data_IF_259972055443
#
_entry.id   IF_259972055443
#
_cell.length_a   1.000
_cell.length_b   1.000
_cell.length_c   1.000
_cell.angle_alpha   90.00
_cell.angle_beta   90.00
_cell.angle_gamma   90.00
#
_symmetry.space_group_name_H-M   'P 1'
#
loop_
_entity.id
_entity.type
_entity.pdbx_description
1 polymer ?
#
# COMPACT_ATOMS: atom_id res chain seq x y z
N UNK A 1 -4.42 14.53 1.85
CA UNK A 1 -2.46 14.40 2.40
C UNK A 1 -2.63 13.90 3.29
N UNK A 2 -1.70 12.94 3.51
CA UNK A 2 -1.33 11.56 4.20
C UNK A 2 0.53 12.10 4.38
N UNK A 3 0.90 11.11 5.42
CA UNK A 3 1.99 10.63 6.02
C UNK A 3 2.56 9.60 6.18
N UNK A 4 3.98 8.96 6.17
CA UNK A 4 4.62 7.86 7.08
C UNK A 4 3.86 7.71 8.12
N UNK A 5 3.77 8.86 9.11
CA UNK A 5 3.35 8.89 10.55
C UNK A 5 1.99 8.48 10.74
N UNK A 6 1.33 8.91 9.28
CA UNK A 6 -0.37 8.25 9.56
C UNK A 6 -0.66 6.54 9.46
N UNK A 7 0.49 6.43 8.24
CA UNK A 7 0.79 4.59 7.95
C UNK A 7 1.14 4.00 9.56
N UNK A 8 2.00 4.71 10.42
CA UNK A 8 2.24 3.98 11.48
C UNK A 8 1.03 3.92 12.27
N UNK A 9 0.42 5.54 12.62
CA UNK A 9 -0.37 5.34 13.42
C UNK A 9 -2.02 4.06 12.88
N UNK A 10 -2.12 4.18 12.07
CA UNK A 10 -3.18 3.41 11.48
C UNK A 10 -2.47 1.80 11.32
N UNK A 11 -1.87 1.36 11.16
CA UNK A 11 -1.53 0.01 11.53
C UNK A 11 -0.70 -0.22 12.89
N UNK A 12 -0.65 0.85 13.61
CA UNK A 12 -0.53 0.31 14.77
C UNK A 12 -1.85 -0.56 15.47
N UNK A 13 -2.98 0.23 14.78
CA UNK A 13 -4.36 -0.25 15.49
C UNK A 13 -4.42 -2.24 14.93
N UNK A 14 -3.70 -2.33 14.38
CA UNK A 14 -3.52 -3.82 13.46
C UNK A 14 -3.00 -5.02 14.27
N UNK A 15 -3.39 -6.00 14.37
CA UNK A 15 -2.93 -6.84 15.28
C UNK A 15 -1.75 -7.65 14.83
N UNK A 16 -0.93 -8.01 14.66
CA UNK A 16 0.15 -9.44 14.27
C UNK A 16 1.00 -8.59 13.38
N UNK A 17 0.83 -6.78 12.95
CA UNK A 17 1.27 -6.20 12.36
C UNK A 17 3.03 -5.66 13.02
N UNK A 18 3.65 -5.79 11.61
CA UNK A 18 5.09 -5.70 12.82
C UNK A 18 5.97 -4.38 11.55
N UNK A 19 6.48 -3.28 11.96
CA UNK A 19 7.33 -2.26 11.04
C UNK A 19 9.06 -2.66 11.15
N UNK A 20 9.26 -3.10 10.21
CA UNK A 20 10.58 -3.08 9.72
C UNK A 20 11.49 -1.99 8.81
N UNK A 21 12.65 -1.32 9.50
CA UNK A 21 13.26 -0.06 8.87
C UNK A 21 14.15 -0.61 8.24
N UNK A 22 15.43 -0.10 7.54
CA UNK A 22 16.28 -0.45 6.68
C UNK A 22 16.26 -1.16 5.52
N UNK A 23 15.02 -1.86 4.93
CA UNK A 23 14.74 -2.29 3.92
C UNK A 23 15.74 -1.91 2.87
N UNK A 24 15.46 -2.40 1.22
CA UNK A 24 15.59 -1.49 0.00
C UNK A 24 15.17 -0.34 -0.18
N UNK A 25 16.86 0.37 0.18
CA UNK A 25 16.81 2.06 -0.34
C UNK A 25 16.27 2.36 1.33
N UNK A 26 16.22 2.07 2.32
CA UNK A 26 16.68 2.45 3.94
C UNK A 26 15.18 2.87 4.03
N UNK A 27 13.90 2.26 3.50
CA UNK A 27 12.70 2.80 3.33
C UNK A 27 12.13 1.66 4.68
N UNK A 28 10.68 1.96 5.21
CA UNK A 28 10.02 1.17 6.29
C UNK A 28 8.78 0.17 5.44
N UNK A 29 8.99 -0.85 5.92
CA UNK A 29 7.93 -2.02 5.36
C UNK A 29 6.69 -2.40 6.66
N UNK A 30 5.42 -3.05 6.55
CA UNK A 30 4.57 -3.08 7.19
C UNK A 30 3.84 -4.66 7.36
N UNK A 31 4.17 -5.52 8.14
CA UNK A 31 4.11 -7.12 7.51
C UNK A 31 3.64 -7.85 8.82
N UNK A 32 2.43 -8.98 8.59
CA UNK A 32 2.16 -9.81 9.53
C UNK A 32 3.38 -11.50 8.72
N UNK A 33 2.53 -12.10 9.31
CA UNK A 33 4.07 -13.87 9.10
C UNK A 33 3.70 -13.86 7.57
N UNK A 34 2.49 -13.67 7.03
CA UNK A 34 1.86 -13.89 5.79
C UNK A 34 2.42 -13.29 4.73
N UNK A 35 3.03 -12.38 5.09
CA UNK A 35 4.30 -11.43 4.12
C UNK A 35 3.78 -9.45 4.07
N UNK A 36 4.04 -8.91 3.66
CA UNK A 36 4.05 -7.64 3.17
C UNK A 36 2.41 -6.75 3.07
N UNK A 37 1.85 -5.83 4.06
CA UNK A 37 0.88 -5.39 3.51
C UNK A 37 1.16 -3.86 2.84
N UNK A 38 2.36 -2.92 3.17
CA UNK A 38 2.41 -2.06 2.92
C UNK A 38 4.02 -1.82 2.91
N UNK A 39 4.45 -1.14 1.70
CA UNK A 39 5.83 -0.63 2.19
C UNK A 39 6.51 0.64 1.29
N UNK A 40 7.26 1.34 2.11
CA UNK A 40 7.80 2.67 1.14
C UNK A 40 8.39 1.73 0.01
N UNK A 41 7.96 2.50 -1.82
CA UNK A 41 8.85 2.07 -2.63
C UNK A 41 9.26 3.77 -3.22
N UNK A 42 10.51 4.13 -3.00
CA UNK A 42 11.19 5.04 -4.05
C UNK A 42 11.26 4.42 -5.44
N UNK A 43 11.75 4.88 -6.15
CA UNK A 43 11.42 4.17 -7.83
C UNK A 43 12.83 4.08 -7.94
N UNK A 44 13.89 2.34 -8.43
CA UNK A 44 14.65 1.84 -8.98
C UNK A 44 14.82 3.22 -10.45
N UNK A 45 15.91 2.60 -10.98
CA UNK A 45 16.40 3.14 -12.04
C UNK A 45 15.70 2.64 -13.19
N UNK A 46 15.36 1.40 -13.09
CA UNK A 46 14.80 0.47 -14.33
C UNK A 46 13.19 0.85 -14.35
N UNK A 47 12.96 1.37 -13.45
CA UNK A 47 11.67 2.36 -13.84
C UNK A 47 11.51 3.55 -13.89
N UNK A 48 12.50 4.22 -13.77
CA UNK A 48 12.93 5.51 -14.41
C UNK A 48 13.02 5.49 -15.82
N UNK A 49 13.52 4.07 -16.06
CA UNK A 49 14.00 4.11 -17.89
C UNK A 49 12.71 3.64 -18.15
N UNK A 50 11.99 3.03 -17.55
CA UNK A 50 11.09 2.04 -18.11
C UNK A 50 9.41 3.44 -18.41
N UNK A 51 9.45 3.86 -17.73
CA UNK A 51 8.11 5.48 -17.45
C UNK A 51 8.83 6.57 -18.51
N UNK A 52 10.03 6.63 -18.71
CA UNK A 52 10.50 7.39 -19.67
C UNK A 52 10.51 7.23 -20.70
N UNK A 53 10.14 5.93 -21.42
CA UNK A 53 10.00 4.73 -22.28
C UNK A 53 8.27 5.09 -22.88
N UNK A 54 7.59 5.09 -21.90
CA UNK A 54 6.24 5.44 -22.20
C UNK A 54 5.84 7.18 -21.85
N UNK A 55 6.62 7.85 -22.33
CA UNK A 55 6.35 9.15 -21.96
C UNK A 55 5.93 9.54 -20.39
N UNK A 56 6.03 8.94 -19.41
CA UNK A 56 5.89 9.62 -17.96
C UNK A 56 6.97 9.64 -16.89
N UNK A 57 6.39 10.39 -15.95
CA UNK A 57 7.67 10.11 -14.93
C UNK A 57 7.01 9.91 -13.80
N UNK A 58 8.06 9.68 -13.00
CA UNK A 58 7.61 8.90 -11.54
C UNK A 58 7.29 10.17 -10.65
N UNK A 59 6.42 10.07 -10.14
CA UNK A 59 5.55 11.28 -9.10
C UNK A 59 6.20 11.78 -7.73
N UNK A 60 6.43 13.05 -7.61
CA UNK A 60 7.05 13.23 -6.54
C UNK A 60 6.60 13.11 -5.48
N UNK A 61 6.98 13.43 -4.05
CA UNK A 61 6.57 12.96 -2.70
C UNK A 61 6.76 11.13 -2.37
N UNK A 62 6.23 10.74 -1.28
CA UNK A 62 6.92 9.70 -0.73
C UNK A 62 5.14 8.78 -1.60
N UNK A 63 6.03 7.52 -1.99
CA UNK A 63 5.57 6.42 -2.66
C UNK A 63 5.29 5.31 -1.63
N UNK A 64 4.08 4.79 -1.46
CA UNK A 64 3.64 3.63 -0.65
C UNK A 64 3.11 2.90 -1.37
N UNK A 65 3.35 1.46 -1.57
CA UNK A 65 2.97 0.25 -2.28
C UNK A 65 2.19 -0.25 -0.92
N UNK A 66 0.77 -0.62 -1.51
CA UNK A 66 -0.08 -1.47 -0.90
C UNK A 66 -0.70 -2.36 -1.34
N UNK A 67 -0.66 -3.65 -0.92
CA UNK A 67 -1.34 -5.05 -1.24
C UNK A 67 -3.06 -4.84 -1.69
N UNK A 68 -3.34 -5.43 -2.65
CA UNK A 68 -4.22 -5.38 -2.77
C UNK A 68 -5.12 -6.93 -3.41
N UNK A 69 -6.02 -7.09 -3.26
CA UNK A 69 -6.64 -8.66 -3.61
C UNK A 69 -7.41 -8.43 -5.20
N UNK A 70 -5.87 -8.74 -5.60
CA UNK A 70 -5.62 -9.40 -7.15
C UNK A 70 -6.40 -8.32 -8.01
N UNK A 71 -6.23 -8.75 -9.57
CA UNK A 71 -6.50 -7.92 -10.68
C UNK A 71 -7.55 -6.97 -10.67
N UNK A 72 -8.87 -7.38 -10.99
CA UNK A 72 -10.29 -7.02 -10.05
C UNK A 72 -9.92 -5.95 -9.24
N UNK A 73 -9.56 -5.75 -8.71
CA UNK A 73 -9.28 -5.09 -7.24
C UNK A 73 -8.84 -4.00 -7.36
N UNK A 74 -6.90 -4.16 -8.37
CA UNK A 74 -6.51 -3.53 -8.97
C UNK A 74 -7.05 -2.36 -9.60
N UNK A 75 -7.29 -2.96 -10.73
CA UNK A 75 -7.80 -2.33 -11.62
C UNK A 75 -9.15 -1.45 -11.39
N UNK A 76 -9.82 -1.73 -10.32
CA UNK A 76 -11.13 -0.80 -9.77
C UNK A 76 -10.35 0.15 -8.88
N UNK A 77 -9.10 0.13 -8.36
CA UNK A 77 -8.38 1.70 -7.43
C UNK A 77 -7.81 2.10 -8.48
N UNK A 78 -6.91 1.92 -9.37
CA UNK A 78 -6.41 2.24 -10.25
C UNK A 78 -7.65 3.38 -11.31
N UNK A 79 -8.77 2.79 -11.34
CA UNK A 79 -9.73 3.23 -12.17
C UNK A 79 -10.61 4.41 -11.36
N UNK A 80 -10.72 3.93 -10.22
CA UNK A 80 -11.94 4.88 -9.11
C UNK A 80 -10.96 6.39 -8.79
N UNK A 81 -9.76 6.24 -8.48
CA UNK A 81 -8.72 7.06 -8.04
C UNK A 81 -7.38 7.52 -8.87
N UNK A 82 -7.52 7.24 -10.20
CA UNK A 82 -6.09 7.81 -10.90
C UNK A 82 -5.48 8.90 -10.74
N UNK A 83 -5.77 9.84 -9.55
CA UNK A 83 -5.04 10.62 -9.19
C UNK A 83 -4.19 10.16 -7.93
N UNK A 84 -4.48 9.11 -7.25
CA UNK A 84 -4.24 8.99 -6.14
C UNK A 84 -3.26 7.46 -6.32
N UNK A 85 -3.64 6.83 -7.12
CA UNK A 85 -2.90 5.35 -7.18
C UNK A 85 -2.42 5.07 -8.67
N UNK A 86 -1.06 4.77 -8.92
CA UNK A 86 -0.70 4.32 -10.39
C UNK A 86 -0.06 2.59 -10.54
N UNK A 87 0.37 2.57 -11.13
CA UNK A 87 1.21 1.29 -11.88
C UNK A 87 2.10 1.87 -12.19
N UNK A 88 2.58 0.57 -12.72
CA UNK A 88 4.77 0.53 -13.11
C UNK A 88 4.48 -0.52 -13.84
N UNK A 89 4.90 -0.33 -15.32
CA UNK A 89 5.62 -1.95 -15.75
C UNK A 89 5.86 -3.56 -14.77
N UNK A 90 7.13 -2.63 -13.96
CA UNK A 90 7.41 -3.48 -12.77
C UNK A 90 6.60 -4.63 -11.91
N UNK A 91 5.28 -3.72 -11.73
CA UNK A 91 4.03 -4.41 -11.12
C UNK A 91 3.00 -5.38 -11.91
N UNK A 92 3.33 -5.43 -13.46
CA UNK A 92 2.48 -5.76 -13.85
C UNK A 92 2.27 -7.31 -13.85
N UNK A 93 1.05 -7.68 -13.66
CA UNK A 93 0.21 -8.99 -12.61
C UNK A 93 0.75 -9.01 -10.91
N UNK A 94 1.25 -8.02 -10.68
CA UNK A 94 1.49 -8.73 -9.32
C UNK A 94 0.37 -7.37 -8.23
N UNK A 95 -0.10 -8.14 -7.66
CA UNK A 95 -1.51 -7.29 -6.71
C UNK A 95 -1.04 -7.06 -5.77
N UNK A 96 -0.89 -5.42 -6.52
CA UNK A 96 0.03 -4.03 -5.47
C UNK A 96 -0.31 -2.63 -6.16
N UNK A 97 -0.82 -1.91 -5.64
CA UNK A 97 -0.24 -0.74 -6.70
C UNK A 97 0.23 0.11 -5.80
N UNK A 98 1.15 1.42 -6.23
CA UNK A 98 1.30 2.39 -6.01
C UNK A 98 0.85 3.39 -5.22
N UNK A 99 0.62 3.76 -4.28
CA UNK A 99 -0.01 5.17 -3.44
C UNK A 99 0.74 6.38 -3.31
N UNK A 100 0.41 7.83 -3.69
CA UNK A 100 0.58 9.14 -3.72
C UNK A 100 0.44 9.62 -2.38
N UNK A 101 1.32 9.41 -1.31
CA UNK A 101 0.87 9.75 0.02
C UNK A 101 0.47 10.99 0.00
N UNK A 102 1.36 12.27 -0.98
CA UNK A 102 1.38 13.37 -0.42
C UNK A 102 -0.15 14.16 -1.22
N UNK A 103 -1.30 13.06 -1.84
CA UNK A 103 -2.08 13.34 -2.27
C UNK A 103 -3.98 12.28 -1.67
N UNK A 104 -3.21 11.49 -0.96
CA UNK A 104 -4.23 10.57 -0.59
C UNK A 104 -4.85 10.78 0.71
N UNK A 105 -5.93 11.09 1.18
CA UNK A 105 -6.80 11.40 2.15
C UNK A 105 -6.68 10.31 2.92
N UNK A 106 -6.51 10.74 4.03
CA UNK A 106 -6.18 9.78 5.82
C UNK A 106 -7.38 8.76 5.96
N UNK A 107 -8.16 8.93 5.49
CA UNK A 107 -10.00 7.67 5.26
C UNK A 107 -9.50 7.17 4.45
N UNK A 108 -9.12 7.47 2.79
CA UNK A 108 -8.95 6.44 2.06
C UNK A 108 -7.87 5.24 2.54
N UNK A 109 -6.88 6.25 3.11
CA UNK A 109 -5.61 5.57 3.37
C UNK A 109 -5.84 4.52 4.22
N UNK A 110 -6.33 4.79 5.47
CA UNK A 110 -7.19 4.01 6.71
C UNK A 110 -8.03 2.55 5.87
N UNK A 111 -8.80 2.66 4.80
CA UNK A 111 -9.49 2.16 4.17
C UNK A 111 -8.44 0.98 3.61
N UNK A 112 -7.57 0.87 2.18
CA UNK A 112 -6.75 0.60 1.83
C UNK A 112 -5.55 -0.08 2.63
N UNK A 113 -5.47 0.57 3.90
CA UNK A 113 -4.37 -0.18 4.75
C UNK A 113 -5.23 -1.72 5.43
N UNK A 114 -6.50 -1.41 5.87
CA UNK A 114 -7.37 -2.00 6.30
C UNK A 114 -7.40 -3.69 5.70
N UNK A 115 -7.97 -3.17 4.59
CA UNK A 115 -8.11 -4.12 3.28
C UNK A 115 -6.71 -5.37 2.77
N UNK A 116 -5.27 -4.55 2.99
CA UNK A 116 -4.43 -5.06 3.51
C UNK A 116 -4.30 -6.16 4.16
N UNK A 117 -4.31 -5.56 4.92
CA UNK A 117 -4.07 -6.29 6.55
C UNK A 117 -5.11 -7.24 6.47
N UNK A 118 -6.58 -7.28 5.96
CA UNK A 118 -7.68 -8.07 6.08
C UNK A 118 -6.67 -9.94 4.93
N UNK A 119 -5.97 -9.60 3.69
CA UNK A 119 -5.36 -10.40 3.71
C UNK A 119 -4.16 -11.04 3.94
N UNK A 120 -3.91 -10.33 5.16
CA UNK A 120 -2.43 -10.67 5.58
C UNK A 120 -2.55 -11.21 7.13
N UNK A 121 -3.94 -11.35 7.70
CA UNK A 121 -4.01 -11.49 9.28
C UNK A 121 -4.41 -12.75 9.33
N UNK A 122 -4.08 -13.53 9.99
CA UNK A 122 -4.93 -14.72 10.95
C UNK A 122 -6.65 -14.66 10.84
N UNK A 123 -7.09 -15.30 10.05
CA UNK A 123 -8.55 -15.61 9.53
C UNK A 123 -9.17 -15.16 11.27
N UNK A 124 -8.83 -15.98 12.08
CA UNK A 124 -9.82 -15.73 13.52
C UNK A 124 -9.31 -14.28 14.26
N UNK A 125 -8.02 -14.10 13.83
CA UNK A 125 -7.50 -12.72 14.29
C UNK A 125 -8.37 -11.13 13.34
N UNK A 126 -8.58 -11.56 12.15
CA UNK A 126 -9.09 -10.48 11.74
C UNK A 126 -11.08 -10.50 11.78
N UNK A 127 -11.17 -11.70 12.14
CA UNK A 127 -12.48 -11.51 12.56
C UNK A 127 -13.05 -10.79 13.79
N UNK A 128 -12.54 -11.00 14.51
CA UNK A 128 -11.96 -10.52 15.96
C UNK A 128 -12.09 -9.15 15.73
N UNK A 129 -11.35 -8.82 15.35
CA UNK A 129 -10.98 -6.93 15.18
C UNK A 129 -11.96 -6.19 14.05
N UNK A 130 -12.45 -7.04 13.29
CA UNK A 130 -13.27 -6.63 12.51
C UNK A 130 -14.78 -6.28 13.25
N UNK A 131 -15.21 -7.17 14.17
CA UNK A 131 -16.16 -7.15 15.59
C UNK A 131 -16.16 -6.47 16.42
N UNK A 132 -14.78 -6.49 16.73
CA UNK A 132 -14.60 -4.93 17.76
C UNK A 132 -14.84 -3.57 17.36
N UNK A 133 -14.49 -3.24 16.26
CA UNK A 133 -14.55 -1.98 15.44
C UNK A 133 -16.07 -1.92 14.59
N UNK A 134 -16.93 -2.54 14.87
CA UNK A 134 -18.15 -2.62 14.21
C UNK A 134 -18.62 -2.88 12.54
N UNK A 135 -17.46 -3.81 12.27
CA UNK A 135 -17.21 -3.82 10.59
C UNK A 135 -17.93 -5.51 10.64
N UNK A 136 -17.73 -5.84 11.27
CA UNK A 136 -18.62 -7.40 10.92
C UNK A 136 -20.18 -7.35 11.55
#
# INVERSE_FOLDING_TARGET
>A
MASIEDVRRITADFPRVTERTGGHNGGSSWRTNAGMLAWERPPRRSDLEQLAALGREWPDGVILGIRVDGEVAKAAVLETYPDVFFTIPHFDGFPAVLTRLDVIDVQLLREMLTDAWLLRAPKTVAAAWLKEHGLA
#
